data_IF_094228697572
#
_entry.id   IF_094228697572
#
_cell.length_a   1.000
_cell.length_b   1.000
_cell.length_c   1.000
_cell.angle_alpha   90.00
_cell.angle_beta   90.00
_cell.angle_gamma   90.00
#
_symmetry.space_group_name_H-M   'P 1'
#
loop_
_entity.id
_entity.type
_entity.pdbx_description
1 polymer ?
#
# COMPACT_ATOMS: atom_id res chain seq x y z
N UNK A 1 -7.29 4.80 -40.93
CA UNK A 1 -6.69 3.79 -41.39
C UNK A 1 -4.97 3.10 -41.32
N UNK A 2 -4.59 2.13 -40.84
CA UNK A 2 -3.69 1.45 -40.33
C UNK A 2 -2.29 1.32 -41.67
N UNK A 3 -1.46 2.05 -42.15
CA UNK A 3 -0.52 1.83 -43.40
C UNK A 3 0.52 0.88 -43.02
N UNK A 4 0.29 -0.39 -43.02
CA UNK A 4 1.17 -1.08 -42.79
C UNK A 4 2.97 -0.68 -43.80
N UNK A 5 2.30 -0.23 -44.83
CA UNK A 5 3.83 -0.27 -45.75
C UNK A 5 4.49 1.11 -45.06
N UNK A 6 4.17 2.21 -44.90
CA UNK A 6 4.86 2.91 -44.16
C UNK A 6 5.50 2.77 -42.67
N UNK A 7 4.66 1.92 -42.05
CA UNK A 7 5.00 1.27 -40.50
C UNK A 7 6.51 0.54 -40.98
N UNK A 8 6.15 -0.40 -42.06
CA UNK A 8 7.29 -1.34 -41.97
C UNK A 8 8.64 -0.85 -42.76
N UNK A 9 8.49 0.42 -43.45
CA UNK A 9 9.22 1.13 -44.11
C UNK A 9 10.38 1.72 -42.98
N UNK A 10 9.79 2.44 -41.92
CA UNK A 10 10.00 2.88 -40.80
C UNK A 10 10.61 2.31 -39.62
N UNK A 11 10.70 0.90 -39.67
CA UNK A 11 10.98 -0.19 -39.01
C UNK A 11 12.59 -1.00 -39.87
N UNK A 12 12.27 -0.62 -41.27
CA UNK A 12 13.67 -1.15 -42.09
C UNK A 12 14.92 -0.12 -41.52
N UNK A 13 14.51 0.94 -41.49
CA UNK A 13 15.47 1.98 -41.29
C UNK A 13 16.15 2.03 -39.87
N UNK A 14 15.71 1.48 -39.03
CA UNK A 14 15.61 1.28 -37.10
C UNK A 14 16.17 0.31 -36.92
N UNK A 15 15.78 -0.82 -37.43
CA UNK A 15 15.66 -2.53 -37.00
C UNK A 15 15.15 -3.40 -38.39
N UNK A 16 16.26 -3.57 -39.19
CA UNK A 16 16.05 -3.99 -40.64
C UNK A 16 16.08 -5.72 -39.95
N UNK A 17 16.88 -6.03 -39.07
CA UNK A 17 16.54 -7.37 -38.95
C UNK A 17 14.80 -8.23 -38.54
N UNK A 18 14.26 -6.56 -37.93
CA UNK A 18 12.67 -6.87 -38.00
C UNK A 18 11.40 -6.45 -38.91
N UNK A 19 12.33 -5.99 -40.10
CA UNK A 19 11.76 -5.62 -41.38
C UNK A 19 10.98 -6.38 -41.72
N UNK A 20 9.85 -6.46 -42.37
CA UNK A 20 8.25 -7.54 -43.05
C UNK A 20 8.26 -8.52 -42.41
N UNK A 21 8.43 -8.63 -40.90
CA UNK A 21 7.82 -9.25 -39.49
C UNK A 21 6.87 -8.95 -39.12
N UNK A 22 5.99 -9.54 -38.76
CA UNK A 22 4.85 -9.58 -37.73
C UNK A 22 5.13 -9.99 -36.24
N UNK A 23 5.34 -9.29 -35.21
CA UNK A 23 5.15 -9.91 -33.87
C UNK A 23 4.06 -10.62 -33.57
N UNK A 24 2.75 -10.12 -33.19
CA UNK A 24 1.96 -10.28 -32.80
C UNK A 24 0.60 -10.33 -33.65
N UNK A 25 -0.41 -11.15 -33.77
CA UNK A 25 -1.72 -11.61 -34.31
C UNK A 25 -2.81 -11.77 -33.01
N UNK A 26 -3.58 -11.01 -33.62
CA UNK A 26 -5.15 -10.96 -32.75
C UNK A 26 -6.27 -11.34 -33.41
N UNK A 27 -6.64 -12.75 -32.74
CA UNK A 27 -7.83 -13.90 -33.38
C UNK A 27 -9.04 -13.49 -32.57
N UNK A 28 -10.10 -13.05 -33.18
CA UNK A 28 -11.39 -13.14 -32.64
C UNK A 28 -11.92 -14.52 -33.07
N UNK A 29 -12.34 -15.28 -31.90
CA UNK A 29 -13.33 -16.37 -31.79
C UNK A 29 -14.50 -16.14 -31.67
N UNK A 30 -15.61 -16.90 -32.10
CA UNK A 30 -17.06 -16.35 -32.26
C UNK A 30 -17.91 -16.93 -30.32
N UNK A 31 -17.02 -18.20 -30.02
CA UNK A 31 -17.45 -19.20 -29.32
C UNK A 31 -15.79 -19.20 -28.03
N UNK A 32 -16.06 -18.70 -26.68
CA UNK A 32 -14.96 -18.77 -25.38
C UNK A 32 -14.50 -20.34 -25.58
N UNK A 33 -15.68 -21.07 -25.26
CA UNK A 33 -15.48 -22.29 -24.84
C UNK A 33 -14.37 -23.30 -25.51
N UNK A 34 -14.07 -22.94 -26.96
CA UNK A 34 -13.14 -23.39 -28.38
C UNK A 34 -11.94 -22.40 -27.98
N UNK A 35 -11.81 -21.35 -26.95
CA UNK A 35 -10.70 -20.62 -27.61
C UNK A 35 -9.12 -21.64 -27.15
N UNK A 36 -9.25 -22.72 -26.47
CA UNK A 36 -8.09 -23.30 -26.00
C UNK A 36 -7.23 -24.61 -26.81
N UNK A 37 -8.81 -24.96 -27.56
CA UNK A 37 -8.84 -25.87 -28.78
C UNK A 37 -8.12 -25.19 -30.39
N UNK A 38 -8.68 -23.64 -30.35
CA UNK A 38 -8.17 -22.80 -31.78
C UNK A 38 -7.07 -22.47 -31.25
N UNK A 39 -6.27 -22.09 -29.99
CA UNK A 39 -5.06 -21.79 -29.96
C UNK A 39 -4.20 -22.77 -30.11
N UNK A 40 -4.68 -24.20 -29.68
CA UNK A 40 -3.74 -25.21 -29.76
C UNK A 40 -3.57 -25.41 -31.72
N UNK A 41 -4.71 -25.37 -32.24
CA UNK A 41 -4.67 -25.88 -33.56
C UNK A 41 -4.03 -24.91 -34.13
N UNK A 42 -4.08 -23.44 -33.95
CA UNK A 42 -2.86 -22.48 -34.66
C UNK A 42 -1.24 -23.11 -34.66
N UNK A 43 -1.10 -23.17 -32.97
CA UNK A 43 0.43 -23.24 -32.84
C UNK A 43 0.59 -24.58 -33.68
N UNK A 44 -0.14 -25.71 -34.06
CA UNK A 44 -0.15 -26.73 -34.29
C UNK A 44 0.63 -26.54 -36.21
N UNK A 45 -0.39 -25.22 -36.11
CA UNK A 45 -0.29 -25.40 -37.74
C UNK A 45 1.52 -24.71 -37.83
N UNK A 46 1.94 -23.64 -37.08
CA UNK A 46 3.10 -23.16 -37.43
C UNK A 46 4.13 -23.41 -36.54
N UNK A 47 3.82 -24.87 -35.86
CA UNK A 47 5.39 -25.47 -34.87
C UNK A 47 5.97 -25.77 -35.51
N UNK A 48 6.00 -26.08 -36.87
CA UNK A 48 7.41 -26.50 -37.82
C UNK A 48 7.90 -25.63 -38.57
N UNK A 49 7.56 -24.11 -38.71
CA UNK A 49 7.74 -23.49 -39.49
C UNK A 49 8.85 -22.37 -39.29
N UNK A 50 9.15 -21.25 -39.71
CA UNK A 50 10.38 -20.40 -39.16
C UNK A 50 10.12 -19.28 -38.22
N UNK A 51 8.33 -19.21 -38.04
CA UNK A 51 7.30 -18.08 -37.08
C UNK A 51 6.92 -18.97 -36.63
N UNK A 52 7.35 -20.25 -35.41
CA UNK A 52 6.88 -21.19 -34.48
C UNK A 52 5.91 -19.75 -33.44
N UNK A 53 4.63 -20.08 -33.88
CA UNK A 53 3.76 -19.50 -32.51
C UNK A 53 3.62 -19.72 -30.82
N UNK A 54 3.23 -18.75 -30.41
CA UNK A 54 2.59 -18.98 -28.98
C UNK A 54 1.34 -18.17 -28.87
N UNK A 55 0.36 -19.40 -28.80
CA UNK A 55 -0.94 -18.61 -29.01
C UNK A 55 -1.88 -18.70 -27.58
N UNK A 56 -1.85 -17.93 -26.72
CA UNK A 56 -2.53 -18.06 -25.03
C UNK A 56 -3.92 -17.05 -25.54
N UNK A 57 -4.62 -17.25 -24.93
CA UNK A 57 -6.24 -16.53 -24.33
C UNK A 57 -5.54 -14.72 -24.25
N UNK A 58 -6.68 -13.90 -24.63
CA UNK A 58 -6.67 -12.78 -24.21
C UNK A 58 -6.50 -12.52 -22.52
N UNK A 59 -7.52 -13.76 -22.04
CA UNK A 59 -7.62 -13.44 -20.38
C UNK A 59 -6.34 -14.33 -20.06
N UNK A 60 -5.44 -14.96 -20.61
CA UNK A 60 -4.37 -15.94 -19.81
C UNK A 60 -2.87 -14.86 -20.05
N UNK A 61 -2.90 -13.75 -21.61
CA UNK A 61 -2.25 -12.56 -21.44
C UNK A 61 -2.60 -11.62 -20.12
N UNK A 62 -3.69 -11.38 -19.90
CA UNK A 62 -3.89 -10.36 -19.05
C UNK A 62 -3.72 -10.87 -17.59
N UNK A 63 -3.73 -12.80 -17.27
CA UNK A 63 -3.42 -13.06 -15.74
C UNK A 63 -2.09 -12.72 -15.85
N UNK A 64 -1.16 -12.88 -16.93
CA UNK A 64 0.49 -12.65 -17.14
C UNK A 64 0.54 -11.13 -16.87
N UNK A 65 0.52 -10.47 -17.15
CA UNK A 65 0.40 -8.85 -16.80
C UNK A 65 -0.02 -8.94 -15.45
N UNK A 66 -1.04 -8.94 -14.74
CA UNK A 66 -1.54 -8.90 -13.51
C UNK A 66 -0.35 -9.69 -12.59
N UNK A 67 -0.45 -10.86 -12.81
CA UNK A 67 1.20 -11.27 -11.67
C UNK A 67 2.58 -10.62 -11.43
N UNK A 68 2.92 -9.92 -12.48
CA UNK A 68 3.94 -9.23 -12.99
C UNK A 68 3.92 -8.04 -11.80
N UNK A 69 2.87 -7.66 -11.72
CA UNK A 69 2.50 -6.29 -11.23
C UNK A 69 2.22 -6.52 -9.91
N UNK A 70 1.71 -8.20 -9.80
CA UNK A 70 0.78 -8.43 -8.11
C UNK A 70 2.06 -8.36 -7.39
N UNK A 71 3.79 -8.93 -7.76
CA UNK A 71 4.81 -8.76 -7.14
C UNK A 71 5.33 -7.96 -6.38
N UNK A 72 5.19 -6.84 -7.34
CA UNK A 72 5.36 -5.20 -6.35
C UNK A 72 4.54 -4.96 -5.72
N UNK A 73 3.11 -5.28 -5.95
CA UNK A 73 2.27 -4.64 -4.98
C UNK A 73 2.37 -5.25 -3.99
N UNK A 74 2.41 -6.86 -3.57
CA UNK A 74 2.80 -7.34 -2.56
C UNK A 74 4.22 -7.11 -1.21
N UNK A 75 4.91 -6.95 -2.19
CA UNK A 75 6.32 -6.15 -1.59
C UNK A 75 6.25 -4.63 -1.47
N UNK A 76 4.94 -3.57 -2.11
CA UNK A 76 4.34 -2.32 -1.13
C UNK A 76 4.27 -2.55 0.26
N UNK A 77 3.24 -3.34 0.06
CA UNK A 77 2.33 -3.96 1.31
C UNK A 77 2.73 -4.70 2.17
N UNK A 78 4.03 -5.64 2.28
CA UNK A 78 4.96 -5.65 3.51
C UNK A 78 5.37 -4.71 3.55
N UNK A 79 6.05 -3.69 2.87
CA UNK A 79 7.15 -2.84 3.52
C UNK A 79 5.89 -1.55 4.26
N UNK A 80 4.50 -1.75 3.77
CA UNK A 80 3.78 -0.64 4.63
C UNK A 80 3.14 -1.43 5.69
N UNK A 81 3.20 -2.68 6.17
CA UNK A 81 2.99 -3.31 7.42
C UNK A 81 4.56 -3.26 8.08
N UNK A 82 5.69 -2.87 7.79
CA UNK A 82 7.17 -3.14 8.86
C UNK A 82 6.96 -1.46 9.02
N UNK A 83 6.51 -0.48 7.93
CA UNK A 83 6.34 0.75 8.41
C UNK A 83 5.54 1.19 9.46
N UNK A 84 3.98 0.32 9.30
CA UNK A 84 3.14 0.74 10.44
C UNK A 84 3.71 0.06 12.07
N UNK A 85 4.15 -1.10 11.33
CA UNK A 85 4.79 -1.92 13.06
C UNK A 85 5.74 -0.85 13.35
N UNK A 86 6.78 -0.13 13.23
CA UNK A 86 7.50 0.55 13.73
C UNK A 86 7.33 1.57 14.31
N UNK A 87 5.89 2.62 13.09
CA UNK A 87 5.76 3.52 13.32
C UNK A 87 4.76 3.60 15.08
N UNK A 88 4.04 2.23 15.31
CA UNK A 88 3.17 1.73 16.53
C UNK A 88 4.63 2.04 17.92
N UNK A 89 5.67 1.32 17.13
CA UNK A 89 6.17 0.44 18.52
C UNK A 89 7.07 2.00 18.81
N UNK A 90 7.71 2.79 17.91
CA UNK A 90 8.08 4.25 18.47
C UNK A 90 7.04 5.53 18.92
N UNK A 91 5.62 5.05 18.55
CA UNK A 91 4.68 5.91 19.27
C UNK A 91 4.33 5.29 20.38
N UNK A 92 4.14 4.00 21.21
CA UNK A 92 4.23 3.25 22.23
C UNK A 92 5.39 3.42 23.58
N UNK A 93 6.37 3.52 22.90
CA UNK A 93 7.70 4.11 23.53
C UNK A 93 7.34 5.64 23.83
N UNK A 94 7.49 6.26 22.77
CA UNK A 94 6.95 7.68 23.12
C UNK A 94 6.23 7.69 24.27
N UNK A 95 4.57 7.41 24.10
CA UNK A 95 3.83 7.72 25.09
C UNK A 95 4.21 6.91 26.50
N UNK A 96 5.01 5.51 26.88
CA UNK A 96 5.62 5.22 27.61
C UNK A 96 6.79 6.35 28.09
N UNK A 97 7.12 6.98 27.61
CA UNK A 97 8.21 8.05 28.12
C UNK A 97 7.46 8.72 29.00
N UNK A 98 6.54 9.68 28.33
CA UNK A 98 5.53 11.15 28.39
C UNK A 98 4.87 10.51 29.45
N UNK A 99 4.51 9.05 30.11
CA UNK A 99 3.90 8.62 31.15
C UNK A 99 4.81 8.65 32.53
N UNK A 100 5.77 8.48 32.05
CA UNK A 100 7.10 8.18 33.48
C UNK A 100 7.58 9.37 33.88
N UNK A 101 7.56 10.33 33.18
CA UNK A 101 7.76 11.51 33.26
C UNK A 101 6.71 12.27 33.93
N UNK A 102 5.29 12.15 33.59
CA UNK A 102 4.32 12.60 34.16
C UNK A 102 3.80 11.88 35.44
N UNK A 103 4.23 10.82 36.05
CA UNK A 103 3.88 9.92 37.18
C UNK A 103 3.33 10.46 38.61
N UNK A 104 4.31 12.18 38.72
CA UNK A 104 3.76 12.66 39.70
C UNK A 104 2.43 13.05 39.47
N UNK A 105 2.15 13.44 38.59
CA UNK A 105 0.64 14.54 37.88
C UNK A 105 -0.33 12.82 38.30
N UNK A 106 0.01 12.13 38.04
CA UNK A 106 -0.72 11.27 37.17
C UNK A 106 -0.90 10.27 39.30
N UNK A 107 -0.21 10.33 40.64
CA UNK A 107 -0.12 10.04 41.56
C UNK A 107 -1.16 11.66 42.41
N UNK A 108 -1.47 12.53 41.49
CA UNK A 108 -1.66 14.12 42.18
C UNK A 108 -3.52 13.71 42.21
N UNK A 109 -3.83 13.23 40.65
CA UNK A 109 -5.02 12.89 40.56
C UNK A 109 -5.45 11.71 41.20
N UNK A 110 -4.74 10.85 41.18
CA UNK A 110 -5.21 9.57 41.84
C UNK A 110 -5.31 10.04 43.44
N UNK A 111 -4.66 10.84 44.17
CA UNK A 111 -5.06 11.03 45.51
C UNK A 111 -5.98 12.30 45.82
N UNK A 112 -6.43 13.03 44.54
CA UNK A 112 -7.68 13.75 44.73
C UNK A 112 -9.31 12.80 44.26
N UNK A 113 -9.01 11.52 43.85
CA UNK A 113 -10.43 10.78 43.95
C UNK A 113 -10.02 9.81 42.41
N UNK A 114 -9.47 10.39 41.44
CA UNK A 114 -9.72 10.10 40.34
C UNK A 114 -9.18 8.77 39.90
N UNK A 115 -9.70 7.42 39.55
CA UNK A 115 -9.90 6.28 39.16
C UNK A 115 -9.34 5.93 37.94
N UNK A 116 -8.47 5.17 37.68
CA UNK A 116 -7.59 4.36 36.92
C UNK A 116 -8.22 4.40 35.71
N UNK A 117 -9.02 3.96 35.23
CA UNK A 117 -10.11 4.35 34.22
C UNK A 117 -9.40 5.81 33.41
N UNK A 118 -9.68 6.60 34.25
CA UNK A 118 -10.22 8.18 33.61
C UNK A 118 -8.40 8.52 33.34
N UNK A 119 -7.03 8.13 34.20
CA UNK A 119 -6.12 8.17 33.46
C UNK A 119 -6.05 7.58 32.46
N UNK A 120 -6.73 6.24 32.43
CA UNK A 120 -6.16 5.45 30.67
C UNK A 120 -7.09 6.63 30.06
N UNK A 121 -8.33 6.47 29.73
CA UNK A 121 -8.71 7.40 28.68
C UNK A 121 -7.82 8.75 28.22
N UNK A 122 -7.41 9.04 29.50
CA UNK A 122 -6.38 10.73 29.23
C UNK A 122 -5.09 10.35 28.24
N UNK A 123 -4.54 8.90 28.73
CA UNK A 123 -3.12 8.89 27.87
C UNK A 123 -3.96 8.03 26.21
N UNK A 124 -5.23 7.69 26.49
CA UNK A 124 -5.43 7.05 24.73
C UNK A 124 -5.78 8.56 24.57
N UNK A 125 -6.48 9.30 24.80
CA UNK A 125 -6.64 10.82 23.91
C UNK A 125 -5.63 11.40 23.90
N UNK A 126 -4.48 11.78 24.16
CA UNK A 126 -3.26 12.21 23.76
C UNK A 126 -2.63 11.34 22.52
N UNK A 127 -2.58 10.20 22.72
CA UNK A 127 -1.88 9.11 21.75
C UNK A 127 -3.38 9.32 20.52
N UNK A 128 -4.17 9.04 20.30
CA UNK A 128 -5.07 9.67 19.72
C UNK A 128 -5.20 10.97 18.55
N UNK A 129 -4.85 11.72 19.72
CA UNK A 129 -4.45 13.40 18.96
C UNK A 129 -3.37 13.36 18.22
N UNK A 130 -2.47 12.79 18.84
CA UNK A 130 -1.47 12.94 18.17
C UNK A 130 -1.11 12.19 16.83
N UNK A 131 -1.70 10.78 16.60
CA UNK A 131 -2.32 9.63 15.54
C UNK A 131 -3.24 10.74 14.59
N UNK A 132 -4.21 11.37 14.90
CA UNK A 132 -4.89 11.96 14.22
C UNK A 132 -4.59 13.22 13.33
N UNK A 133 -3.90 13.99 14.45
CA UNK A 133 -3.25 15.34 13.38
C UNK A 133 -1.87 14.67 12.41
N UNK A 134 -0.62 13.79 13.01
CA UNK A 134 -0.61 13.14 12.15
C UNK A 134 -0.64 12.62 10.64
N UNK A 135 -2.02 11.83 10.57
CA UNK A 135 -2.95 11.20 9.87
C UNK A 135 -3.33 12.78 9.20
N UNK A 136 -3.63 13.52 9.35
CA UNK A 136 -4.13 14.71 8.65
C UNK A 136 -3.67 15.47 8.02
N UNK A 137 -2.04 15.74 8.38
CA UNK A 137 -1.34 15.59 7.82
C UNK A 137 -0.25 15.02 6.56
N UNK A 138 -0.94 13.61 7.07
CA UNK A 138 -0.08 12.71 5.70
C UNK A 138 -1.21 12.60 5.04
N UNK A 139 -2.52 12.48 5.08
CA UNK A 139 -3.22 13.26 4.09
C UNK A 139 -3.30 13.79 3.07
N UNK A 140 -2.97 14.98 3.86
CA UNK A 140 -2.88 16.42 2.94
C UNK A 140 -1.84 16.24 2.11
N UNK A 141 -0.64 15.62 2.29
CA UNK A 141 0.69 15.39 1.92
C UNK A 141 0.30 14.25 0.34
N UNK A 142 -0.59 13.72 0.71
CA UNK A 142 -0.52 12.32 -0.04
C UNK A 142 -1.24 12.72 -1.59
N UNK A 143 -2.10 13.72 -2.08
CA UNK A 143 -2.44 14.49 -2.73
C UNK A 143 -1.08 14.91 -3.50
N UNK A 144 -0.46 15.46 -3.01
CA UNK A 144 0.31 16.23 -3.70
C UNK A 144 1.30 15.64 -4.37
N UNK A 145 1.86 14.45 -3.76
CA UNK A 145 2.68 13.52 -3.94
C UNK A 145 2.25 12.77 -4.67
N UNK A 146 1.55 12.08 -4.95
CA UNK A 146 0.57 11.40 -6.11
C UNK A 146 0.53 12.51 -7.61
N UNK A 147 0.09 13.37 -6.70
CA UNK A 147 -0.34 14.13 -8.30
C UNK A 147 1.33 14.45 -8.92
N UNK A 148 2.58 14.52 -8.26
CA UNK A 148 3.69 14.91 -8.73
C UNK A 148 4.48 13.48 -9.11
N UNK A 149 4.05 12.75 -8.91
CA UNK A 149 4.26 11.11 -9.09
C UNK A 149 3.64 10.66 -10.10
N UNK A 150 2.63 10.68 -10.84
CA UNK A 150 1.71 10.43 -11.67
C UNK A 150 2.07 11.24 -12.74
N UNK A 151 2.41 12.78 -12.76
CA UNK A 151 3.12 13.49 -13.68
C UNK A 151 4.07 13.24 -14.20
N UNK A 152 5.04 12.83 -13.54
CA UNK A 152 6.55 11.99 -14.00
C UNK A 152 6.43 10.59 -14.74
N UNK A 153 5.58 9.96 -14.00
CA UNK A 153 5.70 8.38 -14.70
C UNK A 153 4.35 8.21 -15.28
N UNK A 154 3.32 9.17 -15.94
CA UNK A 154 2.12 9.49 -16.59
C UNK A 154 2.60 8.20 -18.25
N UNK A 155 3.82 7.76 -18.52
CA UNK A 155 3.98 7.19 -19.55
C UNK A 155 3.82 5.72 -19.45
N UNK A 156 4.23 5.67 -18.55
CA UNK A 156 3.96 3.61 -17.66
C UNK A 156 2.33 3.91 -16.57
N UNK A 157 1.73 4.86 -16.08
CA UNK A 157 1.01 5.07 -15.41
C UNK A 157 -0.20 6.13 -16.03
N UNK A 158 -0.89 6.13 -16.94
CA UNK A 158 -1.10 6.94 -17.31
C UNK A 158 -2.71 7.14 -16.21
N UNK A 159 -2.73 6.22 -15.19
CA UNK A 159 -3.73 6.52 -14.24
C UNK A 159 -3.60 6.62 -12.79
N UNK A 160 -3.04 7.46 -12.08
CA UNK A 160 -2.43 7.74 -10.85
C UNK A 160 -3.53 8.21 -9.80
N UNK A 161 -4.82 7.54 -9.33
CA UNK A 161 -5.80 7.87 -8.95
C UNK A 161 -5.92 7.80 -7.45
N UNK A 162 -5.76 8.67 -6.47
CA UNK A 162 -6.34 8.25 -4.99
C UNK A 162 -7.49 7.97 -5.02
N UNK A 163 -8.05 6.94 -4.67
CA UNK A 163 -9.33 6.40 -4.34
C UNK A 163 -9.42 7.00 -3.02
N UNK A 164 -10.89 7.58 -3.16
CA UNK A 164 -12.07 7.94 -1.74
C UNK A 164 -11.58 6.38 -0.42
N UNK A 165 -11.54 5.35 -1.24
CA UNK A 165 -11.10 4.17 0.22
C UNK A 165 -9.83 4.38 0.39
N UNK A 166 -8.64 4.64 -0.40
CA UNK A 166 -7.46 4.79 0.41
C UNK A 166 -7.87 5.69 1.59
N UNK A 167 -8.19 6.39 0.97
CA UNK A 167 -7.94 7.85 2.62
C UNK A 167 -8.97 7.01 3.25
N UNK A 168 -9.76 6.71 3.28
CA UNK A 168 -11.05 5.84 4.63
C UNK A 168 -9.97 4.83 5.18
N UNK A 169 -9.14 4.11 4.58
CA UNK A 169 -7.91 2.86 5.01
C UNK A 169 -6.95 4.08 5.81
N UNK A 170 -6.78 5.00 5.18
CA UNK A 170 -5.37 5.58 6.03
C UNK A 170 -5.99 5.97 7.43
N UNK A 171 -6.66 6.94 7.62
CA UNK A 171 -7.55 7.22 8.56
C UNK A 171 -8.00 6.24 9.30
N UNK A 172 -8.48 5.10 9.38
CA UNK A 172 -8.64 4.02 9.82
C UNK A 172 -7.96 3.51 9.90
N UNK A 173 -6.45 3.37 9.55
CA UNK A 173 -5.06 2.72 10.50
C UNK A 173 -4.37 3.41 11.04
N UNK A 174 -4.72 5.09 10.94
CA UNK A 174 -4.05 5.79 12.08
C UNK A 174 -5.38 5.52 13.62
N UNK A 175 -6.49 5.54 13.55
CA UNK A 175 -7.13 5.52 14.51
C UNK A 175 -6.83 4.07 14.87
N UNK A 176 -6.59 2.90 14.56
CA UNK A 176 -5.89 1.93 14.98
C UNK A 176 -4.84 2.14 15.64
N UNK A 177 -3.97 2.35 15.12
CA UNK A 177 -2.29 2.65 15.60
C UNK A 177 -2.35 3.42 16.89
N UNK A 178 -3.01 4.45 16.88
CA UNK A 178 -3.03 5.30 17.78
C UNK A 178 -3.63 4.86 19.06
N UNK A 179 -4.98 3.75 19.15
CA UNK A 179 -5.32 3.36 19.96
C UNK A 179 -4.39 2.22 20.58
N UNK A 180 -3.79 1.08 19.67
CA UNK A 180 -2.84 0.16 19.83
C UNK A 180 -1.41 0.62 20.68
N UNK A 181 -0.98 2.03 20.04
CA UNK A 181 0.21 2.27 20.69
C UNK A 181 0.12 2.46 22.18
N UNK A 182 -1.19 3.35 22.57
CA UNK A 182 -1.38 3.38 23.97
C UNK A 182 -1.99 2.71 24.81
N UNK A 183 -2.42 1.13 24.30
CA UNK A 183 -2.72 -0.15 24.90
C UNK A 183 -1.37 -0.39 26.40
N UNK A 184 -0.37 0.02 26.13
CA UNK A 184 0.39 -0.68 27.14
C UNK A 184 0.89 0.33 27.47
N UNK A 185 1.26 1.26 27.69
CA UNK A 185 1.36 2.68 28.68
C UNK A 185 0.32 2.92 29.11
N UNK A 186 -0.73 2.79 28.88
CA UNK A 186 -1.71 3.65 30.05
C UNK A 186 -2.64 1.78 30.90
N UNK A 187 -1.82 0.39 30.62
CA UNK A 187 -2.10 -0.49 31.49
C UNK A 187 -0.88 -0.05 32.06
N UNK A 188 -0.35 0.19 32.19
CA UNK A 188 0.72 0.67 32.90
C UNK A 188 0.66 1.59 34.02
N UNK A 189 0.15 2.50 33.35
CA UNK A 189 0.02 3.65 34.51
C UNK A 189 -1.27 3.62 35.30
N UNK A 190 -2.45 2.91 34.49
CA UNK A 190 -3.50 2.42 35.59
C UNK A 190 -2.64 1.65 36.96
N UNK A 191 -1.73 0.79 36.71
CA UNK A 191 -0.91 -0.24 37.87
C UNK A 191 0.08 0.87 38.88
N UNK A 192 0.24 1.59 38.46
CA UNK A 192 1.24 2.30 39.38
C UNK A 192 0.48 2.53 40.65
N UNK A 193 1.17 2.64 41.77
CA UNK A 193 0.74 2.77 43.14
C UNK A 193 1.18 3.82 44.02
N UNK A 194 -0.06 4.56 44.48
CA UNK A 194 0.23 6.09 44.54
C UNK A 194 2.08 6.30 45.80
N UNK A 195 2.06 5.24 46.45
CA UNK A 195 3.40 5.43 47.67
C UNK A 195 4.93 5.38 46.54
N UNK A 196 4.44 4.68 45.46
CA UNK A 196 5.82 4.98 44.22
C UNK A 196 6.11 6.56 43.73
N UNK A 197 4.61 6.68 43.40
CA UNK A 197 4.66 7.80 43.06
C UNK A 197 5.44 9.74 43.57
N UNK A 198 4.64 9.27 45.16
CA UNK A 198 5.59 10.28 46.11
C UNK A 198 6.84 10.21 46.82
N UNK A 199 7.18 8.61 46.40
CA UNK A 199 8.72 8.46 46.95
C UNK A 199 9.46 8.51 45.57
N UNK A 200 9.32 8.96 44.25
CA UNK A 200 10.29 9.36 43.32
C UNK A 200 10.49 10.85 43.14
N UNK A 201 9.77 11.89 44.37
CA UNK A 201 9.81 13.62 44.00
C UNK A 201 10.43 13.18 46.15
N UNK A 202 10.68 12.65 46.39
CA UNK A 202 11.80 13.53 47.76
C UNK A 202 13.06 12.62 47.85
#
# INVERSE_FOLDING_TARGET
FFHWDYLNESVRTRAPQRANQVGVFVVRVNDAGRAAEISAAIDAEFGNSAAETLTETEQAFQIGFVKQTEAIVIAIRIVSFVVIFIILAVMANTMAMTARERRAEYATLKALGFGPGFLGSLIFGESLAIALIGSALGVALTFPVAHWFGAKMGTLFPVFAVSASTVWLQAACAVVVGIAAAVIPALRAARVRIVDGLRAVG
#
